data_IF_389533150176
#
_entry.id   IF_389533150176
#
_cell.length_a   1.000
_cell.length_b   1.000
_cell.length_c   1.000
_cell.angle_alpha   90.00
_cell.angle_beta   90.00
_cell.angle_gamma   90.00
#
_symmetry.space_group_name_H-M   'P 1'
#
loop_
_entity.id
_entity.type
_entity.pdbx_description
1 polymer ?
#
# COMPACT_ATOMS: atom_id res chain seq x y z
N UNK A 1 36.23 6.84 -19.61
CA UNK A 1 35.94 5.52 -20.30
C UNK A 1 34.48 5.13 -18.99
N UNK A 2 33.80 5.47 -18.83
CA UNK A 2 32.02 5.21 -18.20
C UNK A 2 31.51 4.25 -19.77
N UNK A 3 31.92 3.47 -19.19
CA UNK A 3 31.28 2.45 -20.00
C UNK A 3 30.84 1.23 -19.25
N UNK A 4 29.48 1.08 -19.48
CA UNK A 4 28.89 0.10 -18.38
C UNK A 4 28.08 0.05 -17.35
N UNK A 5 27.41 1.76 -16.97
CA UNK A 5 26.07 1.54 -16.12
C UNK A 5 25.04 1.63 -16.72
N UNK A 6 24.66 1.70 -18.28
CA UNK A 6 23.41 1.90 -18.78
C UNK A 6 22.77 0.56 -19.04
N UNK A 7 23.34 -0.95 -19.04
CA UNK A 7 22.75 -1.74 -19.22
C UNK A 7 22.17 -2.24 -18.51
N UNK A 8 22.25 -2.37 -17.24
CA UNK A 8 21.35 -3.15 -16.11
C UNK A 8 19.86 -2.33 -15.85
N UNK A 9 19.72 -1.06 -16.59
CA UNK A 9 18.62 -0.35 -16.25
C UNK A 9 17.55 -0.76 -17.97
N UNK A 10 17.87 -1.29 -18.40
CA UNK A 10 17.19 -1.65 -19.92
C UNK A 10 16.32 -2.26 -19.70
N UNK A 11 15.70 -3.14 -18.89
CA UNK A 11 14.76 -3.38 -18.95
C UNK A 11 13.37 -2.18 -17.61
N UNK A 12 12.39 -2.06 -18.87
CA UNK A 12 11.74 -0.81 -18.26
C UNK A 12 10.71 -1.53 -17.44
N UNK A 13 10.54 -0.76 -15.85
CA UNK A 13 9.88 -1.49 -14.94
C UNK A 13 8.47 -1.74 -15.44
N UNK A 14 7.47 -2.69 -15.05
CA UNK A 14 6.27 -2.82 -15.27
C UNK A 14 5.35 -2.19 -14.15
N UNK A 15 4.38 -1.77 -14.55
CA UNK A 15 3.20 -0.94 -14.08
C UNK A 15 3.01 -2.66 -13.18
N UNK A 16 2.80 -2.69 -12.01
CA UNK A 16 1.66 -3.80 -11.49
C UNK A 16 0.74 -3.65 -10.93
N UNK A 17 -0.37 -3.64 -10.53
CA UNK A 17 -1.64 -3.24 -9.24
C UNK A 17 -1.32 -4.89 -8.37
N UNK A 18 -1.15 -4.78 -7.06
CA UNK A 18 -1.63 -6.31 -6.81
C UNK A 18 -2.42 -5.41 -5.01
N UNK A 19 -2.91 -6.84 -4.43
CA UNK A 19 -4.08 -6.51 -3.29
C UNK A 19 -3.22 -7.11 -2.41
N UNK A 20 -3.15 -6.81 -0.87
CA UNK A 20 -2.82 -7.71 0.39
C UNK A 20 -3.84 -6.91 1.36
N UNK A 21 -4.54 -8.44 1.95
CA UNK A 21 -5.40 -8.12 2.87
C UNK A 21 -4.98 -9.27 3.88
N UNK A 22 -5.49 -8.13 5.02
CA UNK A 22 -4.90 -8.21 6.51
C UNK A 22 -6.21 -8.69 7.24
N UNK A 23 -6.11 -9.70 8.26
CA UNK A 23 -7.15 -10.13 8.75
C UNK A 23 -6.77 -10.81 10.20
N UNK A 24 -7.55 -11.05 11.02
CA UNK A 24 -7.20 -11.75 11.83
C UNK A 24 -7.03 -10.54 13.17
N UNK A 25 -5.57 -10.68 13.59
CA UNK A 25 -5.18 -9.59 15.02
C UNK A 25 -5.14 -8.18 14.52
N UNK A 26 -4.82 -8.05 13.44
CA UNK A 26 -4.89 -6.61 12.49
C UNK A 26 -6.10 -6.25 12.31
N UNK A 27 -7.30 -6.93 12.54
CA UNK A 27 -9.16 -6.41 12.95
C UNK A 27 -8.88 -5.68 14.45
N UNK A 28 -8.64 -7.18 15.34
CA UNK A 28 -9.13 -6.78 16.64
C UNK A 28 -8.04 -5.86 16.99
N UNK A 29 -6.99 -5.08 16.56
CA UNK A 29 -5.95 -4.21 16.79
C UNK A 29 -6.47 -3.06 16.27
N UNK A 30 -6.83 -2.78 15.12
CA UNK A 30 -7.99 -1.43 14.84
C UNK A 30 -9.04 -1.31 15.56
N UNK A 31 -9.82 -2.21 15.46
CA UNK A 31 -11.20 -2.06 16.35
C UNK A 31 -10.82 -1.64 17.83
N UNK A 32 -9.68 -1.71 18.60
CA UNK A 32 -9.48 -1.39 19.81
C UNK A 32 -8.90 -0.24 19.58
N UNK A 33 -7.97 0.52 18.63
CA UNK A 33 -7.32 1.82 18.78
C UNK A 33 -7.57 2.29 17.76
N UNK A 34 -8.55 2.09 17.16
CA UNK A 34 -8.82 3.21 15.58
C UNK A 34 -7.17 3.00 14.96
N UNK A 35 -6.40 2.18 14.87
CA UNK A 35 -5.10 1.77 14.25
C UNK A 35 -4.50 0.64 14.48
N UNK A 36 -3.41 0.22 13.24
CA UNK A 36 -2.95 -0.47 13.64
C UNK A 36 -1.50 -0.63 12.53
N UNK A 37 -0.79 -1.49 13.10
CA UNK A 37 0.85 -1.23 12.58
C UNK A 37 0.75 -2.75 11.67
N UNK A 38 1.07 -2.55 10.29
CA UNK A 38 1.04 -3.50 9.28
C UNK A 38 2.37 -3.20 8.83
N UNK A 39 3.15 -4.88 8.85
CA UNK A 39 4.51 -5.16 8.28
C UNK A 39 4.03 -6.05 6.95
N UNK A 40 4.48 -5.30 6.10
CA UNK A 40 4.44 -5.82 4.86
C UNK A 40 5.95 -6.25 4.23
N UNK A 41 6.59 -7.66 4.36
CA UNK A 41 7.92 -8.70 4.67
C UNK A 41 8.08 -8.60 3.22
N UNK A 42 9.49 -8.84 2.97
CA UNK A 42 10.27 -8.81 1.57
C UNK A 42 9.79 -10.29 0.96
N UNK A 43 9.12 -11.19 1.95
CA UNK A 43 8.79 -12.73 1.68
C UNK A 43 6.87 -12.48 1.25
N UNK A 44 6.16 -11.40 1.52
CA UNK A 44 5.04 -11.39 1.27
C UNK A 44 4.76 -12.08 -0.45
N UNK A 45 3.96 -12.72 -0.23
CA UNK A 45 3.29 -13.77 -1.23
C UNK A 45 3.15 -13.26 -2.46
N UNK A 46 2.47 -12.22 -2.13
CA UNK A 46 2.18 -11.32 -3.76
C UNK A 46 2.60 -10.10 -4.17
N UNK A 47 4.10 -10.49 -3.65
CA UNK A 47 5.38 -9.58 -4.21
C UNK A 47 6.89 -10.41 -3.73
N UNK A 48 6.76 -11.73 -3.74
CA UNK A 48 8.27 -12.43 -3.34
C UNK A 48 8.63 -12.95 -5.09
N UNK A 49 7.80 -12.65 -6.15
CA UNK A 49 8.43 -13.08 -7.33
C UNK A 49 9.26 -12.12 -7.76
N UNK A 50 9.59 -10.65 -7.53
CA UNK A 50 10.27 -9.49 -8.21
C UNK A 50 11.61 -9.56 -7.56
N UNK A 51 12.49 -8.96 -7.89
CA UNK A 51 13.59 -8.58 -7.83
C UNK A 51 13.45 -6.98 -6.73
N UNK A 52 13.67 -6.26 -7.47
CA UNK A 52 12.64 -4.82 -7.63
C UNK A 52 11.29 -4.43 -7.47
N UNK A 53 11.06 -3.45 -6.54
CA UNK A 53 9.73 -3.24 -6.39
C UNK A 53 9.89 -1.70 -6.16
N UNK A 54 9.26 -0.42 -6.85
CA UNK A 54 9.02 0.38 -6.50
C UNK A 54 7.74 1.51 -6.69
N UNK A 55 7.38 1.80 -5.48
CA UNK A 55 6.00 1.77 -4.72
C UNK A 55 5.19 3.48 -5.43
N UNK A 56 4.70 2.97 -6.46
CA UNK A 56 3.77 4.50 -6.87
C UNK A 56 2.70 5.00 -6.31
N UNK A 57 1.90 4.01 -5.83
CA UNK A 57 0.50 4.93 -4.93
C UNK A 57 0.25 3.27 -4.04
N UNK A 58 -0.12 3.41 -2.45
CA UNK A 58 -0.83 2.68 -1.76
C UNK A 58 -2.18 3.34 -1.47
N UNK A 59 -2.79 2.66 -1.65
CA UNK A 59 -4.54 2.75 -1.16
C UNK A 59 -5.64 1.88 -0.18
N UNK A 60 -5.68 2.45 1.05
CA UNK A 60 -6.29 1.37 2.34
C UNK A 60 -7.73 1.12 1.94
N UNK A 61 -8.41 0.17 2.13
CA UNK A 61 -9.86 -0.18 2.57
C UNK A 61 -10.57 -0.76 3.17
N UNK A 62 -11.24 -0.37 4.25
CA UNK A 62 -11.54 -1.26 5.31
C UNK A 62 -13.07 -2.34 4.77
N UNK A 63 -12.73 -3.21 4.22
CA UNK A 63 -14.03 -3.99 4.19
C UNK A 63 -14.75 -4.64 5.22
N UNK A 64 -15.99 -4.15 5.12
CA UNK A 64 -17.06 -4.77 6.04
C UNK A 64 -17.75 -3.13 6.47
N UNK A 65 -16.71 -2.75 6.62
CA UNK A 65 -16.98 -0.79 7.35
C UNK A 65 -17.70 -0.06 5.99
N UNK A 66 -18.34 0.62 6.55
CA UNK A 66 -19.10 2.03 5.82
C UNK A 66 -20.84 1.34 5.20
N UNK A 67 -21.74 2.30 5.37
CA UNK A 67 -22.66 2.32 4.71
C UNK A 67 -22.80 2.77 3.31
N UNK A 68 -23.45 2.31 2.37
CA UNK A 68 -23.98 3.20 1.30
C UNK A 68 -23.73 4.62 0.79
N UNK A 69 -22.76 4.71 0.02
CA UNK A 69 -22.73 6.76 -0.15
C UNK A 69 -21.67 6.96 1.71
N UNK A 70 -21.41 6.84 2.44
CA UNK A 70 -20.45 6.48 3.26
C UNK A 70 -19.06 7.12 2.83
N UNK A 71 -18.36 8.09 3.57
CA UNK A 71 -16.92 8.45 2.95
C UNK A 71 -16.06 8.23 4.48
N UNK A 72 -15.41 7.49 4.11
CA UNK A 72 -14.60 6.82 5.07
C UNK A 72 -12.92 7.63 5.07
N UNK A 73 -12.17 7.96 5.87
CA UNK A 73 -10.84 8.99 5.70
C UNK A 73 -9.93 7.90 6.99
N UNK A 74 -8.97 7.68 6.20
CA UNK A 74 -7.80 7.35 7.11
C UNK A 74 -6.42 7.53 6.86
N UNK A 75 -5.56 8.02 8.02
CA UNK A 75 -4.44 7.82 7.31
C UNK A 75 -3.43 6.96 7.41
N UNK A 76 -2.49 7.37 6.64
CA UNK A 76 -1.07 5.83 6.49
C UNK A 76 0.25 6.94 7.20
N UNK A 77 1.18 6.26 7.57
CA UNK A 77 1.73 6.04 7.51
C UNK A 77 3.22 5.23 7.65
N UNK A 78 4.34 5.67 7.28
CA UNK A 78 5.59 4.48 7.21
C UNK A 78 6.51 4.21 8.26
N UNK A 79 7.34 3.35 9.19
CA UNK A 79 8.22 3.71 9.58
C UNK A 79 9.63 4.34 8.87
N UNK A 80 10.70 4.64 9.47
CA UNK A 80 11.32 5.31 8.88
C UNK A 80 12.46 4.41 8.15
N UNK A 81 12.15 3.22 7.91
CA UNK A 81 12.93 1.84 7.44
C UNK A 81 12.24 1.21 6.45
N UNK A 82 13.08 0.94 5.05
CA UNK A 82 12.46 0.86 4.23
C UNK A 82 13.32 -0.56 3.84
N UNK A 83 13.00 -1.83 3.73
CA UNK A 83 13.54 -2.67 2.88
C UNK A 83 13.75 -2.98 1.49
N UNK A 84 14.67 -3.47 0.75
CA UNK A 84 14.36 -4.11 -0.62
C UNK A 84 15.65 -4.85 -1.27
N UNK A 85 15.24 -5.51 -2.26
CA UNK A 85 16.36 -6.52 -2.92
C UNK A 85 16.68 -6.29 -4.13
N UNK A 86 18.03 -6.90 -4.08
CA UNK A 86 18.50 -7.10 -5.74
C UNK A 86 18.06 -8.48 -6.59
N UNK A 87 18.60 -8.94 -7.85
CA UNK A 87 18.03 -9.87 -8.64
C UNK A 87 19.19 -11.40 -7.59
N UNK A 88 19.80 -11.00 -7.31
CA UNK A 88 20.84 -11.76 -6.26
C UNK A 88 20.21 -12.25 -4.77
N UNK A 89 19.14 -11.70 -4.61
CA UNK A 89 18.47 -11.82 -3.37
C UNK A 89 19.29 -11.20 -2.26
N UNK A 90 20.26 -10.46 -2.83
CA UNK A 90 20.76 -9.41 -1.71
C UNK A 90 19.61 -8.28 -0.82
N UNK A 91 19.92 -8.69 0.30
CA UNK A 91 19.22 -7.27 0.82
C UNK A 91 19.62 -6.51 1.23
N UNK A 92 18.71 -4.95 1.38
CA UNK A 92 19.39 -3.66 1.46
C UNK A 92 18.13 -3.14 2.35
N UNK A 93 18.41 -2.25 3.37
CA UNK A 93 17.98 -0.72 3.98
C UNK A 93 18.03 0.45 3.95
N UNK A 94 16.92 0.82 3.65
CA UNK A 94 16.75 2.67 3.61
C UNK A 94 16.52 3.15 4.48
N UNK A 95 16.75 4.76 4.50
CA UNK A 95 16.26 5.49 5.84
C UNK A 95 14.92 6.37 5.11
N UNK A 96 14.11 6.39 5.51
CA UNK A 96 13.14 7.30 5.09
C UNK A 96 12.40 8.40 6.25
N UNK A 97 12.23 9.73 6.34
CA UNK A 97 11.47 10.18 7.22
C UNK A 97 10.16 10.00 7.25
N UNK A 98 9.44 9.14 8.40
CA UNK A 98 8.11 8.84 8.40
C UNK A 98 7.11 9.90 7.62
N UNK A 99 6.52 9.51 7.04
CA UNK A 99 5.87 10.56 5.96
C UNK A 99 3.81 9.88 6.29
N UNK A 100 2.98 11.00 7.17
CA UNK A 100 1.90 11.13 7.25
C UNK A 100 1.17 11.11 6.19
N UNK A 101 0.30 11.05 5.61
CA UNK A 101 -0.26 11.17 4.79
C UNK A 101 -2.03 10.37 4.36
N UNK A 102 -2.78 11.68 4.40
CA UNK A 102 -4.64 11.01 4.41
C UNK A 102 -5.40 10.43 3.18
N UNK A 103 -6.09 9.66 3.49
CA UNK A 103 -6.82 8.63 2.06
C UNK A 103 -8.21 8.83 2.37
N UNK A 104 -9.05 9.31 1.31
CA UNK A 104 -10.67 9.33 1.77
C UNK A 104 -11.30 8.00 0.21
N UNK A 105 -11.75 6.99 0.77
CA UNK A 105 -12.76 6.35 -0.15
C UNK A 105 -13.98 6.48 0.14
N UNK A 106 -14.97 6.33 -0.75
CA UNK A 106 -17.15 5.98 -0.83
C UNK A 106 -17.23 5.08 -0.64
N UNK A 107 -17.65 4.50 -0.17
CA UNK A 107 -18.63 3.48 -0.24
C UNK A 107 -19.73 3.52 -1.21
N UNK A 108 -19.73 2.72 -2.25
CA UNK A 108 -20.72 2.59 -3.34
C UNK A 108 -21.73 1.08 -3.60
N UNK A 109 -21.04 0.13 -3.15
CA UNK A 109 -21.70 -0.78 -2.95
C UNK A 109 -21.60 -1.56 -1.69
N UNK A 110 -22.85 -2.46 -1.70
CA UNK A 110 -22.22 -3.33 0.12
C UNK A 110 -21.36 -4.12 -0.33
N UNK A 111 -20.76 -4.53 0.63
CA UNK A 111 -20.05 -5.89 0.85
C UNK A 111 -20.22 -7.21 0.34
N UNK A 112 -21.48 -7.23 0.11
CA UNK A 112 -22.11 -8.73 -0.30
C UNK A 112 -21.75 -8.64 -1.66
N UNK A 113 -21.82 -7.43 -2.48
CA UNK A 113 -22.05 -7.41 -4.01
C UNK A 113 -20.59 -8.40 -4.43
N UNK A 114 -20.69 -9.08 -5.02
CA UNK A 114 -19.64 -9.82 -6.13
C UNK A 114 -18.97 -8.59 -7.22
N UNK A 115 -17.92 -8.06 -6.62
CA UNK A 115 -17.19 -6.97 -7.66
C UNK A 115 -15.96 -6.76 -6.93
N UNK A 116 -14.68 -6.33 -7.93
CA UNK A 116 -14.27 -5.56 -7.82
C UNK A 116 -14.10 -4.39 -6.83
N UNK A 117 -12.60 -4.02 -6.36
CA UNK A 117 -12.58 -3.06 -5.11
C UNK A 117 -13.03 -1.39 -5.99
N UNK A 118 -12.33 -1.57 -7.53
CA UNK A 118 -12.80 -0.56 -7.68
C UNK A 118 -14.36 -0.05 -8.23
N UNK A 119 -15.30 -1.24 -8.09
CA UNK A 119 -16.74 -1.33 -8.44
C UNK A 119 -17.42 -0.61 -7.05
N UNK A 120 -16.50 -1.10 -5.61
CA UNK A 120 -17.25 -0.93 -4.65
C UNK A 120 -16.90 0.21 -3.40
N UNK A 121 -15.95 0.97 -4.38
CA UNK A 121 -15.33 2.18 -3.55
C UNK A 121 -15.01 3.10 -4.51
N UNK A 122 -14.83 4.10 -4.23
CA UNK A 122 -14.62 5.25 -5.00
C UNK A 122 -13.57 6.02 -4.54
N UNK A 123 -12.78 6.62 -4.60
CA UNK A 123 -11.75 7.54 -4.55
C UNK A 123 -11.86 8.93 -4.62
N UNK A 124 -12.14 9.34 -3.20
CA UNK A 124 -12.60 10.81 -2.67
C UNK A 124 -11.40 11.61 -2.40
N UNK A 125 -10.39 11.03 -2.02
CA UNK A 125 -9.10 11.99 -2.14
C UNK A 125 -7.86 10.94 -1.84
N UNK A 126 -7.64 10.61 -3.41
CA UNK A 126 -6.28 9.66 -4.05
C UNK A 126 -5.18 10.60 -3.50
N UNK A 127 -3.88 9.52 -2.13
CA UNK A 127 -2.89 9.53 -1.78
C UNK A 127 -1.72 8.52 -3.09
N UNK A 128 -1.69 9.64 -4.06
CA UNK A 128 -0.11 9.50 -4.72
C UNK A 128 0.78 9.27 -4.14
N UNK A 129 1.21 8.54 -3.11
CA UNK A 129 2.40 8.39 -2.18
C UNK A 129 3.31 9.12 -2.78
N UNK A 130 3.69 8.58 -3.91
CA UNK A 130 4.69 9.24 -5.11
C UNK A 130 3.85 9.66 -6.08
N UNK A 131 3.87 11.26 -6.57
CA UNK A 131 4.05 11.18 -8.08
C UNK A 131 5.24 10.97 -8.87
N UNK A 132 5.36 9.89 -9.06
CA UNK A 132 6.90 9.06 -9.80
C UNK A 132 6.20 9.83 -11.24
N UNK A 133 6.74 10.73 -11.36
CA UNK A 133 6.90 11.19 -13.59
C UNK A 133 7.86 9.85 -13.66
N UNK A 134 7.75 9.09 -14.52
CA UNK A 134 7.91 7.92 -15.46
C UNK A 134 9.69 7.78 -15.82
N UNK A 135 10.42 9.23 -14.32
CA UNK A 135 11.68 8.58 -14.93
C UNK A 135 12.32 8.47 -13.35
N UNK A 136 11.54 8.96 -12.46
CA UNK A 136 12.06 8.66 -11.08
C UNK A 136 12.06 7.63 -10.37
N UNK A 137 11.22 6.30 -10.85
CA UNK A 137 10.94 4.93 -10.25
C UNK A 137 12.20 4.31 -9.21
N UNK A 138 13.55 5.27 -9.64
CA UNK A 138 14.62 4.42 -9.10
C UNK A 138 14.69 4.93 -7.67
N UNK A 139 14.15 6.36 -7.48
CA UNK A 139 14.07 6.60 -6.35
C UNK A 139 12.44 6.40 -5.41
N UNK A 140 12.23 5.85 -5.53
CA UNK A 140 10.70 5.44 -5.05
C UNK A 140 10.72 4.73 -3.65
N UNK A 141 10.34 4.74 -2.50
CA UNK A 141 10.30 3.52 -1.71
C UNK A 141 10.47 2.10 -2.15
N UNK A 142 10.35 1.05 -1.17
CA UNK A 142 9.69 0.01 -1.84
C UNK A 142 8.35 -0.12 -0.94
N UNK A 143 7.58 -1.08 -1.10
CA UNK A 143 6.41 -1.31 0.15
C UNK A 143 7.42 -2.32 0.92
N UNK A 144 8.19 -2.71 1.01
CA UNK A 144 8.42 -3.75 2.17
C UNK A 144 8.59 -2.29 3.41
N UNK A 145 7.96 -2.10 4.72
CA UNK A 145 7.92 -1.72 5.72
C UNK A 145 7.10 -1.57 6.89
N UNK A 146 7.41 -1.49 7.89
CA UNK A 146 6.21 -1.24 8.72
C UNK A 146 5.05 0.32 8.40
N UNK A 147 3.76 -0.20 8.03
CA UNK A 147 2.61 0.89 7.67
C UNK A 147 2.01 0.98 9.36
N UNK A 148 1.98 2.41 9.40
CA UNK A 148 0.58 2.41 10.49
C UNK A 148 -0.46 3.17 9.67
N UNK A 149 -1.78 2.39 9.91
CA UNK A 149 -3.14 2.61 9.58
C UNK A 149 -3.80 3.43 10.62
N UNK A 150 -4.42 4.73 10.30
CA UNK A 150 -5.02 4.92 11.16
C UNK A 150 -6.15 5.37 10.79
N UNK A 151 -7.72 5.63 11.53
CA UNK A 151 -8.91 6.63 11.18
C UNK A 151 -8.53 8.12 11.07
N UNK A 152 -9.15 8.65 10.76
CA UNK A 152 -9.35 10.12 10.98
C UNK A 152 -10.15 11.11 11.73
N UNK A 153 -9.07 11.56 12.80
CA UNK A 153 -9.15 11.87 14.14
C UNK A 153 -10.70 12.43 14.47
N UNK A 154 -11.45 12.46 15.17
CA UNK A 154 -13.10 12.96 15.19
C UNK A 154 -13.78 12.35 14.37
N UNK A 155 -13.37 11.48 13.34
CA UNK A 155 -14.66 11.11 12.78
C UNK A 155 -15.10 9.30 13.32
N UNK A 156 -16.17 8.88 13.76
CA UNK A 156 -16.73 7.49 14.38
C UNK A 156 -17.01 7.00 13.18
N UNK A 157 -16.75 5.85 12.85
CA UNK A 157 -17.60 5.06 11.58
C UNK A 157 -17.85 3.56 12.50
N UNK A 158 -18.58 2.65 12.24
CA UNK A 158 -19.27 1.31 12.86
C UNK A 158 -18.04 0.45 12.28
N UNK A 159 -17.38 -0.02 13.36
CA UNK A 159 -16.20 -1.17 13.04
C UNK A 159 -16.73 -1.90 13.09
N UNK A 160 -17.88 -2.62 14.08
CA UNK A 160 -18.06 -3.97 14.40
C UNK A 160 -17.78 -5.02 13.56
N UNK A 161 -18.53 -4.63 12.49
CA UNK A 161 -18.53 -5.43 10.60
C UNK A 161 -17.47 -5.18 10.03
N UNK A 162 -16.17 -4.75 11.05
CA UNK A 162 -14.87 -4.90 9.64
C UNK A 162 -14.44 -6.06 9.48
N UNK A 163 -13.87 -6.81 8.49
CA UNK A 163 -13.89 -7.98 7.62
C UNK A 163 -12.42 -8.07 7.68
N UNK A 164 -11.98 -6.99 7.33
CA UNK A 164 -10.50 -7.05 6.86
C UNK A 164 -9.92 -5.52 6.42
N UNK A 165 -9.00 -5.77 6.54
CA UNK A 165 -8.02 -4.34 6.43
C UNK A 165 -7.20 -4.49 4.46
N UNK A 166 -7.68 -3.96 3.53
CA UNK A 166 -7.29 -4.01 2.28
C UNK A 166 -6.13 -2.75 1.70
N UNK A 167 -4.99 -3.32 1.58
CA UNK A 167 -4.11 -2.63 0.90
C UNK A 167 -3.85 -2.84 -0.37
N UNK A 168 -4.41 -2.20 -1.53
CA UNK A 168 -3.94 -1.97 -2.76
C UNK A 168 -2.78 -1.19 -3.20
N UNK A 169 -1.55 -1.99 -3.93
CA UNK A 169 -0.51 -1.30 -4.44
C UNK A 169 -0.51 -1.26 -5.79
N UNK A 170 0.03 -0.14 -6.44
CA UNK A 170 0.49 0.26 -7.66
C UNK A 170 2.00 0.26 -7.47
N UNK A 171 2.63 -0.37 -8.19
CA UNK A 171 4.13 -0.83 -8.13
C UNK A 171 4.42 -0.94 -9.65
N UNK A 172 5.92 -0.37 -9.38
CA UNK A 172 6.51 -0.58 -10.88
C UNK A 172 7.75 -2.02 -10.26
N UNK A 173 7.46 -3.19 -11.33
CA UNK A 173 8.51 -4.15 -10.85
C UNK A 173 9.43 -4.22 -11.36
N UNK A 174 10.18 -4.56 -11.23
CA UNK A 174 11.50 -4.82 -12.37
C UNK A 174 11.72 -6.50 -11.89
N UNK A 175 11.75 -7.42 -13.26
CA UNK A 175 11.37 -8.93 -13.41
C UNK A 175 13.43 -9.54 -13.14
N UNK A 176 12.90 -10.47 -12.95
CA UNK A 176 14.75 -11.43 -12.17
C UNK A 176 15.00 -11.10 -13.56
#
# INVERSE_FOLDING_TARGET
MFEDLDDVFNDRPRLKKTTIEFKDKYIDEFKQNNSVIIDIPLDCNELNNYARLRLRALRIYLKGVGSINESIGLYINHSDTFSDRDKNNNVYYFKSDPKREGFEYKVYKDHSAECDLNEKYKIVFDNIYYKLEDKDYSFAPTPFSQWEISLYPNRKHDLTSLESIIIDLEVYCFVI
#
